data_IF_626829069539
#
_entry.id   IF_626829069539
#
_cell.length_a   1.000
_cell.length_b   1.000
_cell.length_c   1.000
_cell.angle_alpha   90.00
_cell.angle_beta   90.00
_cell.angle_gamma   90.00
#
_symmetry.space_group_name_H-M   'P 1'
#
loop_
_entity.id
_entity.type
_entity.pdbx_description
1 polymer ?
#
# COMPACT_ATOMS: atom_id res chain seq x y z
N UNK A 1 -3.64 -26.03 65.95
CA UNK A 1 -4.46 -25.18 65.13
C UNK A 1 -4.45 -24.31 64.31
N UNK A 2 -5.15 -24.21 62.93
CA UNK A 2 -4.70 -22.83 62.28
C UNK A 2 -4.32 -22.55 60.56
N UNK A 3 -4.57 -22.68 59.77
CA UNK A 3 -4.33 -22.96 58.13
C UNK A 3 -3.64 -21.67 57.73
N UNK A 4 -2.85 -21.83 56.35
CA UNK A 4 -2.95 -20.99 55.58
C UNK A 4 -1.92 -21.34 54.71
N UNK A 5 -1.81 -22.43 52.83
CA UNK A 5 -2.38 -21.26 52.24
C UNK A 5 -1.20 -20.51 51.65
N UNK A 6 -0.43 -20.44 50.30
CA UNK A 6 -0.25 -19.27 49.57
C UNK A 6 0.52 -19.58 48.71
N UNK A 7 0.60 -20.30 47.72
CA UNK A 7 0.86 -20.87 46.70
C UNK A 7 0.65 -18.96 45.54
N UNK A 8 1.51 -18.89 44.34
CA UNK A 8 1.38 -18.46 43.53
C UNK A 8 1.72 -16.95 43.75
N UNK A 9 3.32 -16.40 43.88
CA UNK A 9 4.05 -15.29 43.61
C UNK A 9 5.04 -15.55 42.26
N UNK A 10 4.91 -15.21 41.25
CA UNK A 10 5.98 -15.51 40.31
C UNK A 10 5.32 -15.76 38.73
N UNK A 11 4.21 -15.17 38.21
CA UNK A 11 3.83 -14.88 36.87
C UNK A 11 3.05 -13.75 36.52
N UNK A 12 3.05 -12.79 36.87
CA UNK A 12 2.53 -11.15 36.95
C UNK A 12 3.49 -10.33 36.57
N UNK A 13 3.90 -10.05 35.81
CA UNK A 13 5.04 -9.50 35.16
C UNK A 13 5.14 -9.24 33.95
N UNK A 14 4.40 -10.04 33.31
CA UNK A 14 4.35 -10.60 31.69
C UNK A 14 3.14 -9.64 31.19
N UNK A 15 2.16 -9.01 31.22
CA UNK A 15 0.98 -8.54 31.02
C UNK A 15 1.17 -7.38 30.52
N UNK A 16 1.85 -6.46 30.89
CA UNK A 16 2.00 -5.08 31.17
C UNK A 16 2.66 -4.42 29.74
N UNK A 17 3.74 -4.95 29.39
CA UNK A 17 4.89 -4.86 28.62
C UNK A 17 4.31 -5.00 27.35
N UNK A 18 3.59 -6.60 27.40
CA UNK A 18 3.09 -7.13 25.90
C UNK A 18 1.98 -6.28 25.37
N UNK A 19 0.66 -5.58 26.49
CA UNK A 19 0.23 -4.53 26.02
C UNK A 19 0.76 -3.23 25.60
N UNK A 20 1.63 -2.63 25.90
CA UNK A 20 1.72 -1.79 25.61
C UNK A 20 3.04 -1.63 23.96
N UNK A 21 3.08 -2.69 23.85
CA UNK A 21 3.66 -2.93 22.36
C UNK A 21 3.09 -2.75 21.42
N UNK A 22 1.62 -3.62 21.67
CA UNK A 22 0.70 -3.84 20.87
C UNK A 22 0.16 -2.14 20.56
N UNK A 23 -0.11 -1.38 22.01
CA UNK A 23 -0.86 -0.39 21.38
C UNK A 23 0.40 0.59 20.61
N UNK A 24 1.53 0.40 20.42
CA UNK A 24 2.66 0.89 19.70
C UNK A 24 1.57 0.28 18.15
N UNK A 25 1.76 -0.75 18.11
CA UNK A 25 1.60 -1.03 16.18
C UNK A 25 0.43 -0.53 15.77
N UNK A 26 -0.86 -0.42 16.30
CA UNK A 26 -2.25 0.44 15.91
C UNK A 26 -2.44 1.96 15.75
N UNK A 27 -0.94 2.73 15.86
CA UNK A 27 -0.89 4.28 15.16
C UNK A 27 -0.17 4.20 14.41
N UNK A 28 -0.19 3.24 13.08
CA UNK A 28 0.37 3.69 11.63
C UNK A 28 -0.59 3.64 10.76
N UNK A 29 -2.06 4.06 10.48
CA UNK A 29 -1.92 4.45 9.31
C UNK A 29 -0.61 5.43 8.56
N UNK A 30 0.14 4.23 8.41
CA UNK A 30 1.09 5.30 7.75
C UNK A 30 0.26 5.49 6.24
N UNK A 31 -0.13 6.73 6.12
CA UNK A 31 -0.85 7.49 4.76
C UNK A 31 -0.01 7.22 3.98
N UNK A 32 -0.25 5.90 2.92
CA UNK A 32 0.93 5.70 2.31
C UNK A 32 0.65 6.59 0.86
N UNK A 33 0.69 7.91 0.91
CA UNK A 33 0.58 8.54 0.02
C UNK A 33 0.54 8.05 -1.51
N UNK A 34 -0.23 7.49 -1.58
CA UNK A 34 0.33 7.34 -3.01
C UNK A 34 0.64 7.79 -3.87
N UNK A 35 1.29 7.58 -4.42
CA UNK A 35 2.41 8.49 -5.20
C UNK A 35 1.30 8.86 -6.69
N UNK A 36 0.74 9.86 -7.38
CA UNK A 36 -0.10 10.28 -7.96
C UNK A 36 0.70 10.89 -8.98
N UNK A 37 0.61 10.32 -10.06
CA UNK A 37 1.29 11.12 -11.75
C UNK A 37 0.44 11.61 -12.39
N UNK A 38 0.69 12.62 -12.75
CA UNK A 38 0.04 13.17 -13.56
C UNK A 38 0.09 12.83 -15.25
N UNK A 39 -1.06 13.18 -15.65
CA UNK A 39 -1.17 12.80 -17.15
C UNK A 39 -0.09 12.87 -18.14
N UNK A 40 0.29 14.32 -18.22
CA UNK A 40 1.20 14.53 -18.65
C UNK A 40 2.55 14.21 -18.60
N UNK A 41 2.67 13.56 -17.08
CA UNK A 41 3.74 13.00 -17.00
C UNK A 41 4.06 11.64 -17.74
N UNK A 42 2.89 10.78 -17.64
CA UNK A 42 2.72 9.54 -17.81
C UNK A 42 2.78 9.78 -19.89
N UNK A 43 2.25 10.55 -19.99
CA UNK A 43 2.67 10.93 -21.59
C UNK A 43 3.89 11.23 -21.81
N UNK A 44 4.73 11.38 -21.39
CA UNK A 44 6.30 11.91 -21.17
C UNK A 44 6.80 11.06 -21.54
N UNK A 45 6.41 9.80 -20.42
CA UNK A 45 7.13 8.72 -20.10
C UNK A 45 6.49 7.62 -21.70
N UNK A 46 5.89 7.86 -22.05
CA UNK A 46 5.37 6.62 -22.99
C UNK A 46 5.13 7.13 -24.54
N UNK A 47 5.69 7.80 -25.14
CA UNK A 47 5.95 8.80 -25.96
C UNK A 47 5.23 8.39 -27.39
N UNK A 48 5.17 7.11 -27.55
CA UNK A 48 4.68 6.62 -28.80
C UNK A 48 3.70 5.75 -28.46
N UNK A 49 2.92 6.16 -27.18
CA UNK A 49 1.58 5.48 -27.09
C UNK A 49 0.95 6.35 -27.35
N UNK A 50 -0.52 5.99 -27.75
CA UNK A 50 -1.55 6.82 -28.48
C UNK A 50 -2.45 6.77 -27.18
N UNK A 51 -2.71 8.26 -27.04
CA UNK A 51 -3.56 8.72 -25.54
C UNK A 51 -4.58 8.11 -25.07
N UNK A 52 -5.45 7.63 -26.24
CA UNK A 52 -6.60 6.25 -26.23
C UNK A 52 -6.18 5.53 -25.11
N UNK A 53 -4.96 4.86 -25.26
CA UNK A 53 -4.42 3.71 -23.95
C UNK A 53 -3.92 3.86 -22.84
N UNK A 54 -3.82 5.50 -22.91
CA UNK A 54 -3.46 5.74 -21.58
C UNK A 54 -4.76 6.36 -20.82
N UNK A 55 -5.56 6.93 -21.43
CA UNK A 55 -6.79 7.41 -21.03
C UNK A 55 -7.81 6.28 -20.93
N UNK A 56 -7.91 4.97 -21.52
CA UNK A 56 -7.89 3.90 -21.09
C UNK A 56 -8.21 3.11 -19.52
N UNK A 57 -6.71 3.83 -19.09
CA UNK A 57 -6.36 3.26 -17.54
C UNK A 57 -6.75 4.44 -16.74
N UNK A 58 -7.27 5.53 -16.85
CA UNK A 58 -7.92 6.17 -16.27
C UNK A 58 -8.95 6.16 -15.72
N UNK A 59 -8.82 5.27 -14.27
CA UNK A 59 -10.40 4.54 -14.53
C UNK A 59 -11.57 5.92 -13.74
N UNK A 60 -10.82 6.77 -12.95
CA UNK A 60 -11.78 8.05 -12.82
C UNK A 60 -12.15 8.82 -13.32
N UNK A 61 -11.09 9.13 -14.47
CA UNK A 61 -10.89 10.19 -15.20
C UNK A 61 -10.62 11.54 -15.02
N UNK A 62 -9.65 11.42 -14.06
CA UNK A 62 -9.92 12.48 -12.86
C UNK A 62 -7.52 13.19 -13.42
N UNK A 63 -7.18 12.50 -14.58
CA UNK A 63 -6.24 12.46 -15.00
C UNK A 63 -4.86 12.94 -14.27
N UNK A 64 -5.17 11.86 -13.00
CA UNK A 64 -4.06 11.31 -12.42
C UNK A 64 -4.00 10.07 -11.71
N UNK A 65 -2.78 9.12 -12.02
CA UNK A 65 -2.86 8.10 -12.42
C UNK A 65 -2.04 8.02 -11.04
N UNK A 66 -2.95 6.75 -10.24
CA UNK A 66 -2.56 5.95 -8.94
C UNK A 66 -1.20 4.74 -9.33
N UNK A 67 -0.88 3.83 -8.74
CA UNK A 67 0.16 3.14 -8.87
C UNK A 67 -0.35 2.19 -9.44
N UNK A 68 -1.46 1.49 -9.66
CA UNK A 68 -2.54 0.88 -10.42
C UNK A 68 -2.72 0.81 -11.82
N UNK A 69 -2.70 2.39 -12.21
CA UNK A 69 -3.68 2.57 -13.21
C UNK A 69 -1.89 2.47 -13.91
N UNK A 70 -0.69 3.53 -13.55
CA UNK A 70 0.58 3.04 -14.25
C UNK A 70 0.91 1.59 -14.60
N UNK A 71 0.88 0.70 -13.80
CA UNK A 71 0.76 -0.50 -14.41
C UNK A 71 0.24 -0.89 -15.23
N UNK A 72 -1.13 -0.25 -14.80
CA UNK A 72 -2.25 -0.66 -16.53
C UNK A 72 -1.28 -0.19 -17.90
N UNK A 73 -0.99 0.90 -17.90
CA UNK A 73 -0.32 1.72 -18.71
C UNK A 73 0.93 1.28 -19.05
N UNK A 74 1.77 0.65 -18.35
CA UNK A 74 3.09 -0.48 -18.32
C UNK A 74 2.70 -1.52 -19.61
N UNK A 75 1.44 -2.27 -18.88
CA UNK A 75 1.20 -3.21 -19.65
C UNK A 75 0.59 -3.56 -20.52
N UNK A 76 -0.06 -2.24 -21.24
CA UNK A 76 -0.63 -1.99 -22.58
C UNK A 76 0.47 -1.61 -23.61
N UNK A 77 1.65 -1.11 -22.99
CA UNK A 77 2.84 -0.34 -23.78
C UNK A 77 3.70 -2.04 -24.25
N UNK A 78 3.53 -2.19 -22.97
CA UNK A 78 4.55 -3.74 -23.01
C UNK A 78 3.66 -4.48 -24.72
N UNK A 79 2.56 -4.89 -24.56
CA UNK A 79 2.13 -5.56 -25.30
C UNK A 79 1.96 -5.32 -26.66
N UNK A 80 1.26 -4.33 -26.35
CA UNK A 80 0.83 -3.22 -28.02
C UNK A 80 2.27 -2.67 -28.35
N UNK A 81 3.17 -2.21 -28.01
CA UNK A 81 3.96 -1.21 -28.06
C UNK A 81 5.68 -1.90 -28.40
N UNK A 82 5.77 -2.97 -27.58
CA UNK A 82 7.42 -3.42 -27.33
C UNK A 82 7.13 -4.44 -28.04
N UNK A 83 6.09 -5.80 -27.37
CA UNK A 83 6.06 -7.22 -27.95
C UNK A 83 5.91 -7.76 -29.58
N UNK A 84 5.47 -6.43 -30.46
CA UNK A 84 5.08 -6.51 -31.75
C UNK A 84 5.96 -7.21 -32.65
N UNK A 85 7.12 -8.08 -32.26
CA UNK A 85 8.05 -8.94 -32.64
C UNK A 85 7.53 -10.72 -33.46
#
# INVERSE_FOLDING_TARGET
>A
MSLGVGRHLGVMLLPGIVLVILATLVALPAAARQEVVSLAAIERQYPKMSPIHIEKCDHDHDGAFTRTEQLCVASIYRVMYLDQR
#
